data_IF_835791487073
#
_entry.id   IF_835791487073
#
_cell.length_a   1.000
_cell.length_b   1.000
_cell.length_c   1.000
_cell.angle_alpha   90.00
_cell.angle_beta   90.00
_cell.angle_gamma   90.00
#
_symmetry.space_group_name_H-M   'P 1'
#
loop_
_entity.id
_entity.type
_entity.pdbx_description
1 polymer ?
#
# COMPACT_ATOMS: atom_id res chain seq x y z
N UNK A 1 -8.16 -34.02 27.89
CA UNK A 1 -8.46 -32.89 28.32
C UNK A 1 -8.08 -31.60 26.97
N UNK A 2 -8.82 -30.75 26.70
CA UNK A 2 -10.32 -30.82 26.42
C UNK A 2 -9.97 -29.80 25.00
N UNK A 3 -10.42 -29.69 23.83
CA UNK A 3 -9.94 -28.64 22.69
C UNK A 3 -10.95 -28.19 22.50
N UNK A 4 -12.12 -28.25 23.14
CA UNK A 4 -13.31 -27.17 23.34
C UNK A 4 -13.47 -25.88 24.68
N UNK A 5 -13.18 -25.10 24.25
CA UNK A 5 -13.97 -23.61 24.65
C UNK A 5 -13.10 -22.64 24.75
N UNK A 6 -13.07 -21.87 23.22
CA UNK A 6 -12.67 -20.66 23.15
C UNK A 6 -14.13 -20.10 21.57
N UNK A 7 -14.51 -20.60 21.33
CA UNK A 7 -15.10 -20.50 20.33
C UNK A 7 -16.95 -20.25 20.45
N UNK A 8 -17.34 -19.71 21.74
CA UNK A 8 -18.44 -19.79 22.65
C UNK A 8 -18.73 -18.36 22.98
N UNK A 9 -18.21 -17.46 23.17
CA UNK A 9 -18.76 -15.99 23.42
C UNK A 9 -18.72 -14.90 22.94
N UNK A 10 -18.97 -15.03 21.55
CA UNK A 10 -19.01 -13.71 21.01
C UNK A 10 -20.53 -14.16 19.80
N UNK A 11 -21.55 -14.06 20.28
CA UNK A 11 -22.36 -13.64 19.41
C UNK A 11 -21.78 -12.10 18.63
N UNK A 12 -21.47 -11.87 18.19
CA UNK A 12 -21.36 -11.00 16.65
C UNK A 12 -22.04 -10.96 16.38
N UNK A 13 -23.06 -9.76 17.06
CA UNK A 13 -24.44 -9.42 16.10
C UNK A 13 -23.91 -9.19 14.62
N UNK A 14 -24.72 -10.34 13.88
CA UNK A 14 -24.04 -10.34 12.81
C UNK A 14 -25.00 -9.09 11.71
N UNK A 15 -24.33 -7.91 11.53
CA UNK A 15 -24.32 -7.06 11.05
C UNK A 15 -23.53 -7.72 9.69
N UNK A 16 -24.09 -7.39 8.37
CA UNK A 16 -24.02 -7.45 7.18
C UNK A 16 -23.48 -6.43 6.48
N UNK A 17 -24.05 -5.36 7.50
CA UNK A 17 -23.45 -4.09 6.87
C UNK A 17 -21.56 -4.08 7.41
N UNK A 18 -21.92 -4.13 8.45
CA UNK A 18 -20.39 -4.32 9.11
C UNK A 18 -19.17 -5.04 8.67
N UNK A 19 -20.06 -6.27 8.18
CA UNK A 19 -18.65 -7.12 7.54
C UNK A 19 -18.62 -6.88 5.92
N UNK A 20 -19.75 -5.93 5.55
CA UNK A 20 -19.46 -5.10 3.50
C UNK A 20 -18.45 -4.60 3.90
N UNK A 21 -18.52 -3.31 5.43
CA UNK A 21 -18.00 -2.45 5.26
C UNK A 21 -16.63 -3.05 5.05
N UNK A 22 -16.30 -3.65 6.38
CA UNK A 22 -14.53 -4.13 6.65
C UNK A 22 -13.90 -4.59 5.28
N UNK A 23 -15.17 -5.63 4.45
CA UNK A 23 -14.30 -6.43 3.16
C UNK A 23 -14.23 -4.94 2.41
N UNK A 24 -14.79 -3.65 1.67
CA UNK A 24 -14.89 -2.65 1.50
C UNK A 24 -13.41 -1.88 1.79
N UNK A 25 -12.90 -1.68 3.02
CA UNK A 25 -11.89 -1.25 3.63
C UNK A 25 -10.45 -2.32 3.00
N UNK A 26 -10.54 -3.00 3.68
CA UNK A 26 -9.62 -4.33 2.85
C UNK A 26 -9.38 -4.02 1.88
N UNK A 27 -10.59 -4.16 0.76
CA UNK A 27 -9.98 -4.47 -0.51
C UNK A 27 -9.40 -3.26 -1.39
N UNK A 28 -10.25 -2.18 -0.39
CA UNK A 28 -9.21 -0.83 -0.54
C UNK A 28 -7.72 -0.57 -0.36
N UNK A 29 -7.85 -1.12 0.84
CA UNK A 29 -6.08 -1.40 1.40
C UNK A 29 -5.14 -2.30 0.41
N UNK A 30 -5.72 -3.67 0.42
CA UNK A 30 -4.86 -4.61 -0.59
C UNK A 30 -4.91 -3.60 -1.95
N UNK A 31 -5.40 -2.48 -2.75
CA UNK A 31 -5.57 -2.17 -3.82
C UNK A 31 -4.61 -1.39 -3.97
N UNK A 32 -4.43 -0.49 -2.61
CA UNK A 32 -4.00 0.94 -2.80
C UNK A 32 -2.11 0.47 -2.17
N UNK A 33 -2.13 -0.71 -1.60
CA UNK A 33 -0.92 -1.01 -1.36
C UNK A 33 0.20 -1.65 -2.48
N UNK A 34 -0.90 -1.86 -3.19
CA UNK A 34 -0.27 -2.81 -4.37
C UNK A 34 0.38 -1.94 -5.69
N UNK A 35 -0.26 -0.71 -5.78
CA UNK A 35 -0.36 0.42 -6.60
C UNK A 35 0.58 1.42 -6.05
N UNK A 36 1.08 1.50 -4.79
CA UNK A 36 2.18 2.19 -4.54
C UNK A 36 3.55 1.32 -4.52
N UNK A 37 3.51 -0.15 -4.88
CA UNK A 37 4.42 -1.26 -4.96
C UNK A 37 4.86 -0.68 -5.77
N UNK A 38 3.99 -0.68 -7.18
CA UNK A 38 4.35 -0.47 -8.50
C UNK A 38 5.33 1.24 -8.81
N UNK A 39 4.38 1.92 -7.91
CA UNK A 39 4.98 3.16 -7.90
C UNK A 39 6.56 3.13 -7.52
N UNK A 40 6.39 3.04 -6.16
CA UNK A 40 8.07 2.78 -5.55
C UNK A 40 9.01 2.22 -6.93
N UNK A 41 8.37 1.17 -7.40
CA UNK A 41 9.36 0.52 -8.57
C UNK A 41 9.91 1.17 -9.92
N UNK A 42 8.90 2.11 -10.16
CA UNK A 42 8.76 2.98 -11.00
C UNK A 42 9.84 4.24 -10.63
N UNK A 43 9.64 4.67 -9.39
CA UNK A 43 10.16 5.51 -8.78
C UNK A 43 11.48 5.89 -8.73
N UNK A 44 11.94 4.33 -8.20
CA UNK A 44 13.99 3.67 -8.20
C UNK A 44 14.51 3.73 -9.34
N UNK A 45 13.10 3.28 -10.53
CA UNK A 45 13.73 2.76 -12.06
C UNK A 45 14.08 4.46 -12.29
N UNK A 46 13.24 5.54 -12.12
CA UNK A 46 13.37 6.21 -12.78
C UNK A 46 14.56 7.62 -13.01
N UNK A 47 14.56 8.07 -13.70
CA UNK A 47 15.80 8.83 -13.70
C UNK A 47 16.12 10.31 -14.53
N UNK A 48 15.73 11.33 -13.93
CA UNK A 48 15.49 12.81 -14.37
C UNK A 48 17.18 13.46 -14.38
N UNK A 49 17.47 13.70 -15.90
CA UNK A 49 18.50 14.31 -16.64
C UNK A 49 18.36 16.02 -16.68
N UNK A 50 19.21 16.62 -16.48
CA UNK A 50 18.79 18.11 -16.94
C UNK A 50 19.82 18.17 -17.80
N UNK A 51 19.67 19.07 -18.72
CA UNK A 51 21.04 19.57 -19.80
C UNK A 51 20.89 21.54 -19.23
N UNK A 52 22.16 22.04 -19.08
CA UNK A 52 22.35 23.59 -19.29
C UNK A 52 22.97 23.89 -20.50
N UNK A 53 22.92 25.50 -20.38
CA UNK A 53 22.99 25.86 -21.59
C UNK A 53 24.13 26.27 -21.89
N UNK A 54 25.02 25.09 -21.83
CA UNK A 54 26.19 24.86 -22.73
C UNK A 54 26.30 22.93 -22.84
N UNK A 55 24.94 22.76 -22.42
CA UNK A 55 24.63 21.19 -22.84
C UNK A 55 25.27 19.92 -21.71
N UNK A 56 25.93 20.90 -20.73
CA UNK A 56 26.32 19.62 -19.60
C UNK A 56 25.03 18.73 -18.91
N UNK A 57 25.17 17.23 -18.65
CA UNK A 57 24.24 16.63 -18.27
C UNK A 57 24.26 16.42 -16.48
N UNK A 58 23.00 16.84 -15.94
CA UNK A 58 23.17 16.69 -14.37
C UNK A 58 22.42 15.57 -14.14
N UNK A 59 22.31 14.71 -13.20
CA UNK A 59 21.67 13.67 -12.76
C UNK A 59 20.57 14.36 -11.81
N UNK A 60 19.59 14.27 -11.69
CA UNK A 60 18.67 14.82 -10.96
C UNK A 60 17.74 13.91 -9.65
N UNK A 61 18.39 13.71 -8.61
CA UNK A 61 17.23 12.45 -7.45
C UNK A 61 16.05 12.75 -7.40
N UNK A 62 14.98 12.00 -7.57
CA UNK A 62 13.82 11.79 -7.61
C UNK A 62 13.39 11.97 -5.88
N UNK A 63 13.85 10.65 -5.33
CA UNK A 63 13.67 10.63 -3.97
C UNK A 63 14.85 11.96 -3.69
N UNK A 64 14.69 12.89 -2.24
CA UNK A 64 15.15 13.03 -1.28
C UNK A 64 15.52 11.85 -0.48
N UNK A 65 16.52 11.77 -0.30
CA UNK A 65 17.26 10.40 1.58
C UNK A 65 16.60 11.55 2.25
N UNK A 66 15.70 10.82 3.08
CA UNK A 66 15.39 10.82 4.34
C UNK A 66 16.02 9.92 5.37
#
# INVERSE_FOLDING_TARGET
MNQQTILDEFEEDYDPEYSKEHEKIRSAYVKERRYLEVIEIELNRSKIIMIDEQGRKRKVPILSEH
#
